data_IF_402052599564
#
_entry.id   IF_402052599564
#
_cell.length_a   1.000
_cell.length_b   1.000
_cell.length_c   1.000
_cell.angle_alpha   90.00
_cell.angle_beta   90.00
_cell.angle_gamma   90.00
#
_symmetry.space_group_name_H-M   'P 1'
#
loop_
_entity.id
_entity.type
_entity.pdbx_description
1 polymer ?
#
# COMPACT_ATOMS: atom_id res chain seq x y z
N UNK A 1 -6.48 -9.85 -10.78
CA UNK A 1 -6.90 -11.70 -10.64
C UNK A 1 -7.93 -11.10 -12.09
N UNK A 2 -8.84 -10.09 -12.46
CA UNK A 2 -9.26 -10.13 -14.00
C UNK A 2 -8.15 -9.98 -14.77
N UNK A 3 -6.86 -9.18 -14.76
CA UNK A 3 -5.72 -9.66 -15.90
C UNK A 3 -5.42 -10.83 -15.88
N UNK A 4 -5.84 -11.88 -15.13
CA UNK A 4 -4.81 -12.92 -14.82
C UNK A 4 -3.87 -13.05 -13.65
N UNK A 5 -3.87 -12.56 -13.08
CA UNK A 5 -2.67 -12.27 -11.53
C UNK A 5 -3.21 -13.20 -10.81
N UNK A 6 -2.72 -13.98 -10.14
CA UNK A 6 -2.56 -14.52 -8.54
C UNK A 6 -2.17 -13.62 -7.59
N UNK A 7 -3.51 -13.40 -6.74
CA UNK A 7 -3.66 -11.84 -6.04
C UNK A 7 -3.08 -12.50 -4.71
N UNK A 8 -2.70 -12.16 -3.98
CA UNK A 8 -2.51 -11.84 -2.16
C UNK A 8 -2.88 -11.06 -1.69
N UNK A 9 -3.90 -10.54 -0.94
CA UNK A 9 -4.03 -9.30 -0.30
C UNK A 9 -3.60 -9.20 1.07
N UNK A 10 -2.61 -8.07 1.11
CA UNK A 10 -1.80 -7.95 2.39
C UNK A 10 -2.20 -6.49 3.67
N UNK A 11 -2.17 -6.51 4.33
CA UNK A 11 -2.29 -5.64 5.41
C UNK A 11 -1.21 -4.85 6.18
N UNK A 12 -0.81 -3.98 6.89
CA UNK A 12 0.63 -3.96 7.94
C UNK A 12 -0.05 -3.59 9.20
N UNK A 13 -0.43 -4.21 9.94
CA UNK A 13 -0.21 -3.42 11.68
C UNK A 13 0.61 -2.90 11.72
N UNK A 14 0.89 -1.29 11.75
CA UNK A 14 1.95 -0.43 12.21
C UNK A 14 1.82 0.50 13.33
N UNK A 15 0.83 0.33 14.02
CA UNK A 15 0.17 1.25 15.12
C UNK A 15 -0.41 -0.58 16.45
N UNK A 16 -0.01 -0.16 17.54
CA UNK A 16 -0.58 -0.99 18.49
C UNK A 16 -0.46 -0.02 19.70
N UNK A 17 -1.93 0.76 19.94
CA UNK A 17 -1.86 1.90 21.25
C UNK A 17 -3.17 1.07 21.95
N UNK A 18 -3.42 0.55 23.34
CA UNK A 18 -4.22 0.57 24.01
C UNK A 18 -5.13 1.64 24.24
N UNK A 19 -6.44 1.93 23.70
CA UNK A 19 -7.30 3.12 24.07
C UNK A 19 -7.34 4.27 23.05
N UNK A 20 -6.88 3.99 21.82
CA UNK A 20 -6.73 5.13 20.69
C UNK A 20 -7.36 4.25 18.90
N UNK A 21 -7.79 3.13 19.23
CA UNK A 21 -8.31 2.20 18.10
C UNK A 21 -8.98 3.30 17.53
N UNK A 22 -9.95 4.07 17.69
CA UNK A 22 -10.70 5.12 17.15
C UNK A 22 -10.62 5.92 16.05
N UNK A 23 -8.98 6.59 16.26
CA UNK A 23 -8.71 7.60 15.49
C UNK A 23 -8.17 7.25 14.30
N UNK A 24 -6.76 6.49 14.81
CA UNK A 24 -6.32 5.54 13.62
C UNK A 24 -6.62 4.98 12.29
N UNK A 25 -7.56 5.50 11.50
CA UNK A 25 -8.55 4.80 10.16
C UNK A 25 -6.96 4.04 9.69
N UNK A 26 -5.87 3.82 9.36
CA UNK A 26 -5.13 3.05 8.65
C UNK A 26 -5.02 1.55 9.54
N UNK A 27 -5.02 1.69 10.55
CA UNK A 27 -4.73 0.26 11.35
C UNK A 27 -5.70 -0.48 12.24
N UNK A 28 -7.10 -0.02 12.29
CA UNK A 28 -8.03 -0.04 13.08
C UNK A 28 -8.26 -1.34 12.63
N UNK A 29 -8.96 -2.43 14.21
CA UNK A 29 -9.77 -3.38 13.92
C UNK A 29 -10.66 -3.60 12.68
N UNK A 30 -11.55 -2.50 12.80
CA UNK A 30 -12.37 -2.53 11.65
C UNK A 30 -12.09 -2.48 10.64
N UNK A 31 -10.66 -1.57 9.94
CA UNK A 31 -10.39 -1.53 8.58
C UNK A 31 -9.19 -3.06 7.93
N UNK A 32 -9.22 -3.93 9.29
CA UNK A 32 -8.58 -4.92 8.73
C UNK A 32 -9.75 -6.25 8.48
N UNK A 33 -10.70 -5.92 9.33
CA UNK A 33 -11.68 -6.84 9.09
C UNK A 33 -12.65 -6.03 7.55
N UNK A 34 -12.71 -5.24 7.39
CA UNK A 34 -12.99 -4.43 6.04
C UNK A 34 -12.37 -4.83 4.66
N UNK A 35 -10.58 -5.00 4.91
CA UNK A 35 -10.04 -5.32 4.29
C UNK A 35 -10.55 -7.24 3.53
N UNK A 36 -10.25 -7.36 4.53
CA UNK A 36 -11.02 -9.16 4.89
C UNK A 36 -12.20 -9.21 3.98
N UNK A 37 -12.97 -8.39 4.39
CA UNK A 37 -14.10 -8.81 3.83
C UNK A 37 -14.11 -8.62 2.26
N UNK A 38 -13.28 -7.61 1.73
CA UNK A 38 -13.14 -7.33 0.85
C UNK A 38 -12.44 -8.22 -0.45
N UNK A 39 -11.81 -9.00 0.50
CA UNK A 39 -10.40 -10.30 -0.22
C UNK A 39 -11.52 -11.56 0.08
N UNK A 40 -12.38 -11.55 0.30
CA UNK A 40 -13.55 -13.26 0.75
C UNK A 40 -14.12 -12.54 -0.50
N UNK A 41 -14.64 -11.04 -0.85
CA UNK A 41 -15.65 -10.50 -1.98
C UNK A 41 -14.70 -11.11 -2.87
N UNK A 42 -13.77 -11.22 -3.50
CA UNK A 42 -13.06 -11.14 -5.01
C UNK A 42 -12.30 -12.49 -4.86
N UNK A 43 -12.29 -13.32 -3.67
CA UNK A 43 -11.72 -14.88 -3.45
C UNK A 43 -10.32 -14.70 -3.73
N UNK A 44 -9.65 -13.83 -2.93
CA UNK A 44 -8.29 -13.57 -2.79
C UNK A 44 -7.90 -14.02 -1.26
N UNK A 45 -6.98 -14.44 -0.59
CA UNK A 45 -6.18 -14.68 0.60
C UNK A 45 -5.56 -13.43 0.98
N UNK A 46 -5.49 -13.26 2.01
CA UNK A 46 -5.69 -11.56 3.09
C UNK A 46 -4.86 -12.17 4.17
N UNK A 47 -3.95 -11.64 4.48
CA UNK A 47 -3.06 -11.98 5.60
C UNK A 47 -2.54 -10.14 6.30
N UNK A 48 -2.86 -10.29 7.57
CA UNK A 48 -2.45 -9.20 8.48
C UNK A 48 -0.54 -9.57 8.82
N UNK A 49 0.14 -8.97 8.62
CA UNK A 49 1.17 -8.77 8.99
C UNK A 49 1.42 -7.93 10.52
N UNK A 50 2.13 -8.09 11.78
CA UNK A 50 2.45 -7.20 12.17
C UNK A 50 3.92 -6.69 12.03
N UNK A 51 3.88 -5.36 11.84
CA UNK A 51 5.19 -4.04 11.78
C UNK A 51 5.18 -2.98 13.12
N UNK A 52 4.31 -3.55 13.78
CA UNK A 52 4.19 -2.53 14.99
C UNK A 52 6.09 -2.11 15.31
N UNK A 53 6.91 -3.31 15.73
CA UNK A 53 8.24 -2.67 16.10
C UNK A 53 8.68 -2.25 15.10
N UNK A 54 9.10 -2.81 13.91
CA UNK A 54 9.68 -2.10 12.82
C UNK A 54 9.19 -0.77 12.50
N UNK A 55 8.14 -0.50 12.64
CA UNK A 55 7.86 0.91 12.31
C UNK A 55 7.84 1.96 13.47
N UNK A 56 8.10 1.71 14.77
CA UNK A 56 8.14 2.45 15.55
C UNK A 56 9.47 2.50 16.08
N UNK A 57 10.60 1.40 16.48
CA UNK A 57 12.34 1.78 15.42
C UNK A 57 12.35 2.44 14.35
N UNK A 58 11.77 2.59 13.32
CA UNK A 58 12.58 3.35 12.33
C UNK A 58 11.79 4.62 12.15
N UNK A 59 10.63 4.65 12.37
CA UNK A 59 9.73 6.00 12.29
C UNK A 59 9.58 7.09 13.47
N UNK A 60 8.92 6.14 14.84
CA UNK A 60 8.61 6.81 15.80
C UNK A 60 9.30 7.46 16.42
N UNK A 61 10.47 6.51 16.86
CA UNK A 61 11.55 7.00 17.54
C UNK A 61 12.70 8.09 17.01
N UNK A 62 12.96 8.09 15.59
CA UNK A 62 13.26 9.14 14.48
C UNK A 62 12.35 10.55 14.86
N UNK A 63 11.56 9.83 14.16
CA UNK A 63 10.49 10.92 14.17
C UNK A 63 10.58 11.88 15.48
N UNK A 64 10.18 11.19 16.93
CA UNK A 64 10.48 12.39 17.93
C UNK A 64 11.68 12.73 18.22
N UNK A 65 12.79 12.15 18.02
CA UNK A 65 14.19 12.50 18.21
C UNK A 65 14.36 13.85 17.46
N UNK A 66 13.84 14.14 15.99
CA UNK A 66 14.23 14.66 15.42
C UNK A 66 13.09 16.19 15.96
N UNK A 67 11.81 15.85 16.22
CA UNK A 67 11.36 16.85 16.82
C UNK A 67 11.57 17.50 18.08
N UNK A 68 12.28 16.91 18.84
CA UNK A 68 13.05 17.22 19.84
C UNK A 68 14.28 17.99 19.77
N UNK A 69 14.36 17.82 18.49
CA UNK A 69 16.23 18.85 17.71
C UNK A 69 15.41 20.01 16.70
N UNK A 70 14.22 20.54 17.32
CA UNK A 70 13.28 21.55 16.32
C UNK A 70 13.47 21.02 14.81
N UNK A 71 13.43 19.89 14.21
CA UNK A 71 13.24 19.49 13.06
C UNK A 71 11.90 19.08 12.70
N UNK A 72 11.61 19.67 11.19
CA UNK A 72 10.09 19.07 10.52
C UNK A 72 10.54 17.61 9.87
N UNK A 73 10.31 16.38 10.53
CA UNK A 73 10.73 14.97 9.48
C UNK A 73 9.13 14.78 8.58
N UNK A 74 9.98 14.36 8.21
CA UNK A 74 8.26 13.55 7.09
C UNK A 74 8.38 11.85 7.02
N UNK A 75 7.56 11.68 8.27
CA UNK A 75 7.65 10.30 8.13
C UNK A 75 7.16 9.41 7.29
N UNK A 76 6.32 9.59 6.51
CA UNK A 76 5.99 9.06 5.40
C UNK A 76 6.89 8.46 5.09
N UNK A 77 7.97 9.11 4.49
CA UNK A 77 8.96 9.64 2.89
C UNK A 77 10.25 8.15 3.78
N UNK A 78 9.88 8.09 5.45
CA UNK A 78 10.61 7.42 6.22
C UNK A 78 10.56 5.53 5.78
N UNK A 79 8.72 5.75 6.39
CA UNK A 79 8.14 4.76 6.36
C UNK A 79 7.81 3.39 5.34
N UNK A 80 8.21 4.23 4.53
CA UNK A 80 7.78 3.63 3.08
C UNK A 80 8.80 2.96 2.73
N UNK A 81 10.13 3.00 2.60
CA UNK A 81 11.33 2.65 2.18
C UNK A 81 11.31 1.26 3.21
N UNK A 82 11.67 2.20 4.88
CA UNK A 82 12.24 1.23 5.83
C UNK A 82 11.52 0.71 5.94
N UNK A 83 9.82 -0.04 6.55
CA UNK A 83 8.58 -0.54 6.83
C UNK A 83 8.29 -0.85 6.00
N UNK A 84 7.42 -0.23 5.12
CA UNK A 84 6.72 -0.88 4.39
C UNK A 84 6.99 -1.83 3.11
N UNK A 85 7.69 -1.35 2.32
CA UNK A 85 8.28 -2.10 0.99
C UNK A 85 9.33 -3.17 1.47
N UNK A 86 9.68 -2.90 2.88
CA UNK A 86 10.66 -3.84 3.51
C UNK A 86 9.80 -4.80 3.77
N UNK A 87 8.85 -4.69 4.64
CA UNK A 87 8.54 -5.85 5.31
C UNK A 87 7.32 -6.48 3.61
N UNK A 88 6.83 -6.00 3.06
CA UNK A 88 5.99 -6.46 1.72
C UNK A 88 7.02 -7.36 1.05
N UNK A 89 8.27 -6.87 0.45
CA UNK A 89 8.97 -7.45 -0.02
C UNK A 89 9.46 -8.93 0.62
N UNK A 90 10.18 -8.71 1.52
CA UNK A 90 9.93 -10.25 2.29
C UNK A 90 8.71 -10.81 2.49
N UNK A 91 7.92 -10.81 2.52
CA UNK A 91 6.70 -11.44 2.55
C UNK A 91 5.90 -12.06 0.98
N UNK A 92 6.35 -11.15 0.30
CA UNK A 92 6.41 -11.48 -1.10
C UNK A 92 7.43 -12.73 -1.47
N UNK A 93 8.63 -12.17 -1.16
CA UNK A 93 10.06 -13.54 -1.34
C UNK A 93 9.42 -14.50 -0.43
N UNK A 94 8.64 -14.76 0.74
CA UNK A 94 8.38 -16.00 1.30
C UNK A 94 7.01 -16.37 0.64
N UNK A 95 6.35 -15.80 -0.04
CA UNK A 95 5.36 -16.38 -0.53
C UNK A 95 5.46 -16.59 -2.44
N UNK A 96 6.65 -16.44 -2.89
CA UNK A 96 7.16 -16.81 -4.07
C UNK A 96 6.21 -15.65 -5.23
N UNK A 97 5.93 -14.53 -4.50
CA UNK A 97 5.59 -13.18 -5.43
C UNK A 97 6.17 -12.59 -5.82
N UNK A 98 6.25 -12.35 -7.16
CA UNK A 98 6.73 -11.66 -8.41
C UNK A 98 6.73 -9.49 -7.82
N UNK A 99 6.03 -9.33 -7.72
CA UNK A 99 5.21 -8.03 -7.39
C UNK A 99 4.60 -7.34 -5.94
N UNK A 100 4.94 -6.73 -5.66
CA UNK A 100 4.00 -5.34 -4.46
C UNK A 100 3.33 -4.27 -4.76
N UNK A 101 1.99 -4.79 -5.17
CA UNK A 101 0.59 -3.90 -5.37
C UNK A 101 0.60 -2.77 -4.21
N UNK A 102 0.75 -1.39 -4.69
CA UNK A 102 -0.20 -0.53 -3.76
C UNK A 102 -0.47 0.65 -4.54
N UNK A 103 -2.13 0.99 -3.47
CA UNK A 103 -2.69 1.91 -4.01
C UNK A 103 -2.35 3.38 -4.32
N UNK A 104 -0.99 3.89 -4.20
CA UNK A 104 0.17 5.00 -4.36
C UNK A 104 -0.71 5.31 -5.81
N UNK A 105 -0.73 6.44 -5.94
CA UNK A 105 -1.20 7.79 -7.03
C UNK A 105 0.16 8.20 -7.51
N UNK A 106 1.01 7.50 -8.23
CA UNK A 106 2.64 7.24 -8.71
C UNK A 106 2.52 6.60 -10.05
N UNK A 107 3.48 7.24 -10.98
CA UNK A 107 3.63 5.96 -12.17
C UNK A 107 5.41 6.12 -12.03
N UNK A 108 5.17 4.55 -12.76
CA UNK A 108 6.88 4.32 -12.86
C UNK A 108 6.77 3.58 -14.54
N UNK A 109 8.27 3.96 -14.81
CA UNK A 109 8.87 4.02 -16.09
C UNK A 109 10.57 3.44 -16.12
N UNK A 110 10.26 1.79 -16.97
CA UNK A 110 11.28 1.63 -16.80
C UNK A 110 12.22 1.54 -18.22
N UNK A 111 13.42 2.07 -18.02
CA UNK A 111 13.86 2.69 -19.61
C UNK A 111 14.93 1.41 -19.89
N UNK A 112 15.39 1.82 -21.02
CA UNK A 112 16.29 0.28 -21.67
C UNK A 112 17.56 0.32 -21.21
N UNK A 113 17.64 0.66 -19.95
CA UNK A 113 18.70 0.28 -19.36
C UNK A 113 18.46 -0.75 -17.79
N UNK A 114 17.21 -0.75 -17.88
CA UNK A 114 16.67 -1.15 -16.56
C UNK A 114 16.55 -0.37 -15.85
N UNK A 115 17.02 0.82 -15.58
CA UNK A 115 16.61 1.59 -14.47
C UNK A 115 14.87 2.12 -14.29
N UNK A 116 14.36 2.01 -13.36
CA UNK A 116 13.18 2.51 -13.19
C UNK A 116 13.04 3.62 -12.27
N UNK A 117 12.39 4.54 -13.51
CA UNK A 117 12.00 5.83 -12.69
C UNK A 117 10.40 6.25 -12.16
N UNK A 118 10.67 6.92 -11.50
CA UNK A 118 9.84 7.52 -10.38
C UNK A 118 8.79 8.63 -11.06
N UNK A 119 7.67 8.65 -11.86
CA UNK A 119 6.57 10.24 -11.90
C UNK A 119 5.53 10.09 -10.93
N UNK A 120 5.04 11.56 -11.43
CA UNK A 120 3.63 11.83 -10.78
C UNK A 120 2.91 11.40 -11.17
N UNK A 121 1.72 10.73 -9.88
CA UNK A 121 0.47 9.93 -10.71
C UNK A 121 -0.44 11.44 -12.00
N UNK A 122 -1.49 10.55 -12.58
CA UNK A 122 -1.70 11.06 -13.59
C UNK A 122 -2.80 12.32 -12.87
N UNK A 123 -3.81 12.52 -11.30
CA UNK A 123 -4.22 13.39 -10.71
C UNK A 123 -3.83 14.08 -9.86
N UNK A 124 -3.48 15.19 -10.00
CA UNK A 124 -2.16 15.99 -9.73
C UNK A 124 -2.84 16.50 -8.53
N UNK A 125 -4.27 16.40 -7.86
CA UNK A 125 -4.49 16.15 -6.73
C UNK A 125 -4.52 15.28 -5.95
N UNK A 126 -4.02 13.91 -6.02
CA UNK A 126 -3.62 13.14 -5.52
C UNK A 126 -2.04 12.61 -5.95
N UNK A 127 -1.20 13.30 -6.32
CA UNK A 127 0.34 12.33 -6.35
C UNK A 127 0.50 12.66 -4.95
N UNK A 128 1.27 11.51 -5.13
CA UNK A 128 1.73 10.77 -3.56
C UNK A 128 3.42 10.45 -4.38
N UNK A 129 4.24 10.97 -5.38
CA UNK A 129 5.53 10.79 -5.51
C UNK A 129 6.16 10.75 -4.22
N UNK A 130 6.14 12.48 -3.60
CA UNK A 130 6.98 12.52 -2.65
C UNK A 130 7.14 11.83 -1.51
N UNK A 131 6.19 11.02 -1.31
CA UNK A 131 6.04 10.13 -0.22
C UNK A 131 6.54 8.58 -0.43
N UNK A 132 6.95 8.03 -1.72
CA UNK A 132 7.55 6.95 -2.50
C UNK A 132 8.77 7.53 -3.22
N UNK A 133 9.19 8.84 -2.88
CA UNK A 133 10.76 9.25 -3.82
C UNK A 133 11.94 8.57 -3.33
N UNK A 134 12.11 8.05 -1.98
CA UNK A 134 13.07 7.47 -1.61
C UNK A 134 13.33 6.10 -1.40
N UNK A 135 12.30 5.46 -2.52
CA UNK A 135 12.45 3.75 -2.79
C UNK A 135 13.56 3.85 -3.56
N UNK A 136 14.57 2.90 -2.99
CA UNK A 136 15.30 2.13 -3.81
C UNK A 136 14.85 1.35 -5.27
N UNK A 137 15.76 1.35 -5.88
CA UNK A 137 15.54 0.96 -7.65
C UNK A 137 15.53 -0.69 -6.92
N UNK A 138 15.74 -1.37 -6.51
CA UNK A 138 15.13 -2.77 -6.10
C UNK A 138 13.67 -2.79 -5.74
N UNK A 139 13.41 -1.71 -4.53
CA UNK A 139 11.91 -1.37 -4.47
C UNK A 139 11.12 -1.21 -5.72
N UNK A 140 11.12 -0.02 -5.95
CA UNK A 140 10.85 0.61 -7.45
C UNK A 140 10.72 -0.54 -8.61
N UNK A 141 11.85 -1.22 -9.32
CA UNK A 141 11.25 -2.68 -9.76
C UNK A 141 10.66 -3.93 -9.40
N UNK A 142 10.56 -3.95 -8.06
CA UNK A 142 9.08 -4.77 -7.46
C UNK A 142 7.83 -4.50 -7.61
N UNK A 143 7.55 -3.34 -7.77
CA UNK A 143 6.07 -2.34 -7.11
C UNK A 143 5.38 -2.36 -8.17
N UNK A 144 4.03 -2.52 -8.26
CA UNK A 144 3.30 -1.77 -9.13
C UNK A 144 2.04 -0.94 -8.43
N UNK A 145 1.69 0.26 -9.64
CA UNK A 145 0.99 1.02 -9.00
C UNK A 145 -0.13 1.32 -9.99
N UNK A 146 -1.57 0.13 -9.25
CA UNK A 146 -2.40 0.19 -10.75
C UNK A 146 -3.48 1.29 -10.48
N UNK A 147 -3.00 2.45 -9.61
CA UNK A 147 -4.17 3.56 -9.95
C UNK A 147 -3.32 4.96 -10.26
N UNK A 148 -2.20 5.01 -10.50
CA UNK A 148 -1.27 5.79 -11.11
C UNK A 148 -1.87 6.26 -12.29
N UNK A 149 -2.07 5.96 -12.86
CA UNK A 149 -2.62 6.08 -14.63
C UNK A 149 -3.98 6.74 -14.64
N UNK A 150 -4.47 7.27 -13.08
CA UNK A 150 -6.19 6.92 -13.38
C UNK A 150 -6.64 8.34 -12.18
N UNK A 151 -7.40 9.43 -12.29
CA UNK A 151 -7.85 10.17 -11.68
C UNK A 151 -8.71 9.63 -10.48
N UNK A 152 -8.69 10.00 -9.77
CA UNK A 152 -9.46 9.26 -8.14
C UNK A 152 -11.39 9.12 -8.39
N UNK A 153 -11.93 10.01 -9.18
CA UNK A 153 -13.13 9.80 -9.54
C UNK A 153 -13.44 8.48 -10.40
N UNK A 154 -12.14 8.06 -11.52
CA UNK A 154 -12.20 7.35 -12.39
C UNK A 154 -12.18 5.88 -11.63
N UNK A 155 -11.34 5.70 -10.42
CA UNK A 155 -10.68 4.37 -9.76
C UNK A 155 -12.23 4.51 -8.49
N UNK A 156 -13.06 5.87 -8.29
CA UNK A 156 -14.59 5.11 -7.69
C UNK A 156 -15.45 4.63 -8.62
N UNK A 157 -15.46 4.62 -9.70
CA UNK A 157 -16.03 4.19 -10.81
C UNK A 157 -15.66 2.78 -11.14
N UNK A 158 -14.56 2.46 -11.35
CA UNK A 158 -14.26 1.56 -10.85
C UNK A 158 -14.76 0.63 -10.30
N UNK A 159 -14.17 1.15 -9.15
CA UNK A 159 -14.75 0.20 -7.76
C UNK A 159 -16.41 -0.22 -7.72
N UNK A 160 -17.09 0.66 -8.30
CA UNK A 160 -18.53 0.94 -7.77
C UNK A 160 -18.84 -0.21 -8.71
N UNK A 161 -18.36 -0.40 -10.20
CA UNK A 161 -19.20 -1.22 -11.33
C UNK A 161 -18.97 -2.78 -10.74
N UNK A 162 -17.48 -3.21 -10.19
CA UNK A 162 -16.67 -4.48 -10.08
C UNK A 162 -17.20 -4.66 -8.39
N UNK A 163 -17.90 -3.60 -7.87
CA UNK A 163 -18.95 -3.96 -6.86
C UNK A 163 -20.47 -4.54 -7.14
N UNK A 164 -20.92 -4.21 -8.36
CA UNK A 164 -21.97 -4.91 -9.00
C UNK A 164 -22.14 -6.20 -9.34
N UNK A 165 -20.79 -5.69 -10.30
CA UNK A 165 -20.43 -7.13 -11.28
C UNK A 165 -20.53 -8.56 -9.86
N UNK A 166 -20.32 -8.38 -9.13
CA UNK A 166 -19.71 -9.32 -8.38
C UNK A 166 -20.97 -9.72 -7.20
N UNK A 167 -22.24 -8.87 -7.22
CA UNK A 167 -23.29 -9.09 -7.26
C UNK A 167 -24.52 -10.27 -7.58
N UNK A 168 -24.30 -9.81 -9.05
CA UNK A 168 -24.60 -10.74 -10.41
C UNK A 168 -24.59 -12.03 -10.16
N UNK A 169 -23.34 -12.43 -9.99
CA UNK A 169 -22.45 -13.81 -10.03
C UNK A 169 -23.36 -14.66 -8.87
N UNK A 170 -23.50 -14.16 -7.85
CA UNK A 170 -23.90 -15.01 -6.55
C UNK A 170 -25.80 -15.39 -6.87
N UNK A 171 -26.81 -14.74 -8.21
CA UNK A 171 -27.79 -14.97 -7.99
C UNK A 171 -27.96 -16.65 -9.03
N UNK A 172 -27.03 -16.69 -9.50
CA UNK A 172 -26.89 -18.07 -10.75
C UNK A 172 -26.44 -19.33 -10.05
N UNK A 173 -26.58 -19.90 -8.78
CA UNK A 173 -25.75 -20.76 -7.98
C UNK A 173 -27.40 -21.47 -6.87
#
# INVERSE_FOLDING_TARGET
>A
KQQGFDVIGVMLKLWAEEGFDRENQCCSIEAANQAHRIATKIDIPFYLLDAVEPFYESVVQPFISSYFLGETPNPCAWCNPLVRWRQLLQYADAMDAEYVATGHYVRTIKDERGITHLFRGTDPNKDQSYVISRLSQRQLQRSVFPVGDYFKSQVRKISAESSRSSKNSKKFR
#
